data_IF_276902281293
#
_entry.id   IF_276902281293
#
_cell.length_a   1.000
_cell.length_b   1.000
_cell.length_c   1.000
_cell.angle_alpha   90.00
_cell.angle_beta   90.00
_cell.angle_gamma   90.00
#
_symmetry.space_group_name_H-M   'P 1'
#
loop_
_entity.id
_entity.type
_entity.pdbx_description
1 polymer ?
#
# COMPACT_ATOMS: atom_id res chain seq x y z
N UNK A 1 10.54 -2.73 -13.90
CA UNK A 1 10.34 -2.80 -12.46
C UNK A 1 11.14 -4.36 -12.63
N UNK A 2 11.90 -4.54 -11.20
CA UNK A 2 12.72 -5.61 -10.78
C UNK A 2 11.92 -6.70 -9.82
N UNK A 3 11.42 -7.64 -10.05
CA UNK A 3 11.29 -8.77 -9.18
C UNK A 3 12.41 -9.15 -7.94
N UNK A 4 12.15 -8.71 -6.91
CA UNK A 4 12.71 -9.25 -5.70
C UNK A 4 12.41 -10.78 -5.42
N UNK A 5 13.15 -11.59 -5.63
CA UNK A 5 12.67 -13.29 -5.47
C UNK A 5 12.72 -13.03 -4.17
N UNK A 6 11.74 -13.46 -3.35
CA UNK A 6 10.66 -13.98 -2.13
C UNK A 6 10.27 -15.13 -2.29
N UNK A 7 10.95 -16.31 -0.85
CA UNK A 7 9.96 -17.30 -0.69
C UNK A 7 8.62 -17.23 -0.27
N UNK A 8 8.29 -16.41 0.45
CA UNK A 8 6.96 -16.63 1.64
C UNK A 8 6.52 -14.50 1.14
N UNK A 9 7.23 -13.86 0.83
CA UNK A 9 6.82 -12.53 0.84
C UNK A 9 6.31 -11.94 -0.71
N UNK A 10 5.47 -12.58 -1.28
CA UNK A 10 5.16 -12.69 -2.86
C UNK A 10 4.64 -11.18 -3.57
N UNK A 11 4.31 -10.22 -2.15
CA UNK A 11 4.09 -8.90 -2.60
C UNK A 11 4.93 -7.77 -2.57
N UNK A 12 6.30 -8.46 -2.40
CA UNK A 12 7.54 -7.50 -2.33
C UNK A 12 7.94 -7.61 -3.76
N UNK A 13 8.23 -6.05 -3.72
CA UNK A 13 9.12 -5.73 -5.17
C UNK A 13 9.31 -4.24 -4.78
N UNK A 14 10.21 -3.84 -5.79
CA UNK A 14 11.05 -2.65 -5.54
C UNK A 14 10.35 -2.00 -7.30
N UNK A 15 10.39 -0.22 -6.89
CA UNK A 15 9.96 0.29 -7.70
C UNK A 15 10.89 0.70 -9.07
N UNK A 16 11.61 0.25 -8.64
CA UNK A 16 13.34 0.33 -9.64
C UNK A 16 13.41 0.23 -10.75
N UNK A 17 13.53 0.94 -12.13
CA UNK A 17 13.25 0.91 -13.08
C UNK A 17 11.98 0.81 -13.79
N UNK A 18 10.65 1.50 -12.77
CA UNK A 18 9.94 2.23 -13.41
C UNK A 18 10.06 3.50 -14.13
N UNK A 19 9.55 3.46 -15.52
CA UNK A 19 9.82 4.68 -16.10
C UNK A 19 9.02 5.98 -16.24
N UNK A 20 9.48 7.07 -15.84
CA UNK A 20 8.94 8.33 -15.36
C UNK A 20 8.51 9.19 -16.67
N UNK A 21 8.04 10.56 -16.11
CA UNK A 21 8.05 11.55 -17.33
C UNK A 21 9.46 12.13 -17.20
N UNK A 22 9.43 12.61 -18.96
CA UNK A 22 10.78 12.93 -19.30
C UNK A 22 12.11 12.33 -19.24
N UNK A 23 11.66 11.25 -20.02
CA UNK A 23 12.99 9.97 -19.92
C UNK A 23 13.75 9.58 -18.81
N UNK A 24 13.08 10.32 -17.32
CA UNK A 24 13.61 9.44 -16.22
C UNK A 24 13.64 7.72 -15.77
N UNK A 25 13.80 7.30 -15.09
CA UNK A 25 13.44 6.34 -14.44
C UNK A 25 13.58 6.26 -13.02
N UNK A 26 12.87 5.41 -12.28
CA UNK A 26 13.83 5.38 -10.58
C UNK A 26 14.59 4.51 -10.39
N UNK A 27 15.64 5.02 -9.42
CA UNK A 27 16.82 3.91 -9.11
C UNK A 27 16.19 3.21 -8.43
N UNK A 28 16.55 2.14 -9.01
CA UNK A 28 16.45 0.01 -8.62
C UNK A 28 16.97 0.42 -7.16
N UNK A 29 16.53 -0.57 -6.22
CA UNK A 29 16.84 -0.99 -4.99
C UNK A 29 17.22 0.28 -4.27
N UNK A 30 16.33 1.20 -3.70
CA UNK A 30 15.65 2.14 -3.16
C UNK A 30 14.46 2.35 -2.73
N UNK A 31 13.04 1.99 -3.27
CA UNK A 31 11.97 1.83 -3.37
C UNK A 31 11.05 0.81 -2.56
N UNK A 32 10.81 0.19 -1.64
CA UNK A 32 10.34 -1.27 -1.80
C UNK A 32 9.06 -0.98 -1.61
N UNK A 33 7.95 -1.62 -2.06
CA UNK A 33 6.19 -2.33 -1.48
C UNK A 33 6.66 -3.66 -0.71
N UNK A 34 5.87 -3.88 -0.04
CA UNK A 34 5.70 -5.30 0.51
C UNK A 34 3.95 -5.53 1.07
N UNK A 35 3.95 -6.70 1.29
CA UNK A 35 2.74 -6.91 2.45
C UNK A 35 3.77 -7.46 4.11
N UNK A 36 2.96 -7.52 4.83
CA UNK A 36 3.17 -7.77 6.07
C UNK A 36 4.45 -8.91 6.16
N UNK A 37 5.43 -8.46 6.80
CA UNK A 37 6.75 -9.00 7.01
C UNK A 37 7.10 -10.53 7.79
N UNK A 38 5.73 -10.93 9.00
CA UNK A 38 5.94 -11.14 10.33
C UNK A 38 5.22 -12.90 9.62
N UNK A 39 4.95 -13.07 8.11
CA UNK A 39 5.10 -14.03 7.14
C UNK A 39 6.11 -14.59 6.19
N UNK A 40 6.84 -13.84 6.79
CA UNK A 40 8.34 -14.42 5.42
C UNK A 40 8.84 -15.46 6.21
N UNK A 41 9.93 -15.90 5.35
CA UNK A 41 11.08 -17.19 5.57
C UNK A 41 12.37 -16.58 6.64
N UNK A 42 13.13 -17.13 6.89
CA UNK A 42 14.02 -17.13 7.51
C UNK A 42 15.02 -16.56 6.59
N UNK A 43 14.91 -17.11 5.28
CA UNK A 43 15.84 -16.42 3.89
C UNK A 43 15.26 -15.20 3.24
N UNK A 44 14.01 -15.14 3.43
CA UNK A 44 13.66 -14.06 3.43
C UNK A 44 13.90 -12.75 3.61
N UNK A 45 13.82 -12.75 5.39
CA UNK A 45 13.96 -12.24 6.42
C UNK A 45 15.41 -11.49 6.30
N UNK A 46 16.77 -12.34 6.08
CA UNK A 46 18.10 -11.92 6.03
C UNK A 46 18.50 -11.23 4.46
N UNK A 47 17.30 -11.55 3.36
CA UNK A 47 17.14 -10.58 2.35
C UNK A 47 16.66 -9.24 2.45
N UNK A 48 15.76 -8.92 3.49
CA UNK A 48 15.30 -7.75 3.52
C UNK A 48 16.05 -7.00 4.81
N UNK A 49 17.29 -7.32 5.52
CA UNK A 49 18.41 -6.71 6.25
C UNK A 49 19.92 -6.46 4.62
N UNK A 50 19.83 -7.29 4.11
CA UNK A 50 20.55 -6.96 3.33
C UNK A 50 20.01 -5.73 2.55
N UNK A 51 18.96 -5.44 2.22
CA UNK A 51 18.51 -4.74 1.11
C UNK A 51 17.87 -3.27 1.71
N UNK A 52 17.59 -3.51 3.25
CA UNK A 52 16.65 -2.32 3.79
C UNK A 52 17.04 -1.51 4.98
N UNK A 53 17.24 -0.89 5.23
CA UNK A 53 17.65 0.33 6.57
C UNK A 53 16.42 0.99 7.45
N UNK A 54 15.10 1.14 6.40
CA UNK A 54 14.21 1.42 7.42
C UNK A 54 12.90 0.34 6.59
N UNK A 55 12.18 0.08 7.50
CA UNK A 55 10.92 -1.01 7.34
C UNK A 55 9.82 0.19 7.89
N UNK A 56 8.68 0.49 7.12
CA UNK A 56 7.62 1.57 7.58
C UNK A 56 6.25 0.64 7.56
N UNK A 57 5.45 0.11 8.80
CA UNK A 57 4.66 -0.63 9.20
C UNK A 57 3.20 0.36 9.31
N UNK A 58 2.34 0.92 8.08
CA UNK A 58 1.11 1.35 8.27
C UNK A 58 -0.12 0.61 9.11
N UNK A 59 0.00 -0.50 9.60
CA UNK A 59 -1.14 -1.88 10.28
C UNK A 59 -1.21 -0.68 11.60
N UNK A 60 -2.52 -1.17 11.92
CA UNK A 60 -2.56 -0.77 13.42
C UNK A 60 -2.49 -1.49 14.08
N UNK A 61 -2.30 -1.27 15.75
CA UNK A 61 -1.90 -1.82 16.85
C UNK A 61 -2.62 -3.49 16.88
N UNK A 62 -3.57 -3.31 16.47
CA UNK A 62 -4.05 -4.75 16.58
C UNK A 62 -4.08 -5.62 15.45
N UNK A 63 -3.39 -5.40 14.29
CA UNK A 63 -2.65 -6.21 13.28
C UNK A 63 -1.53 -6.37 13.57
N UNK A 64 -1.19 -5.65 14.12
CA UNK A 64 0.51 -5.85 14.23
C UNK A 64 0.96 -6.59 15.24
N UNK A 65 0.05 -7.02 16.38
CA UNK A 65 -0.29 -7.61 18.02
C UNK A 65 -0.46 -9.01 16.83
N UNK A 66 -1.41 -9.24 16.29
CA UNK A 66 -1.66 -10.82 15.48
C UNK A 66 -0.44 -10.53 14.97
N UNK A 67 0.34 -10.08 14.11
CA UNK A 67 1.75 -10.83 13.40
C UNK A 67 2.40 -9.69 13.62
N UNK A 68 3.64 -10.06 14.19
CA UNK A 68 4.50 -9.20 14.51
C UNK A 68 5.23 -9.08 13.85
N UNK A 69 5.92 -8.04 13.11
CA UNK A 69 7.04 -7.95 12.19
C UNK A 69 8.59 -8.41 12.99
N UNK A 70 9.53 -9.13 12.55
CA UNK A 70 10.38 -9.57 12.78
C UNK A 70 11.79 -9.16 13.09
N UNK A 71 12.55 -8.81 14.09
CA UNK A 71 13.52 -8.02 14.87
C UNK A 71 14.49 -8.09 13.89
N UNK A 72 14.85 -7.41 12.91
CA UNK A 72 15.70 -7.30 11.68
C UNK A 72 17.14 -6.38 12.08
N UNK A 73 18.43 -7.75 12.00
CA UNK A 73 19.53 -6.64 13.12
C UNK A 73 20.06 -5.30 11.83
N UNK A 74 20.14 -4.10 12.05
CA UNK A 74 20.28 -2.90 11.42
C UNK A 74 19.11 -2.57 10.69
N UNK A 75 18.22 -2.90 11.45
CA UNK A 75 16.99 -2.46 10.43
C UNK A 75 16.02 -1.36 11.22
N UNK A 76 15.51 -0.31 11.01
CA UNK A 76 14.69 0.37 11.79
C UNK A 76 13.43 0.39 11.51
N UNK A 77 12.50 0.06 12.35
CA UNK A 77 10.94 -0.03 12.24
C UNK A 77 10.32 0.78 12.58
N UNK A 78 9.75 1.55 12.02
CA UNK A 78 9.04 2.63 11.91
C UNK A 78 7.02 2.55 11.75
N UNK A 79 6.60 2.38 12.98
CA UNK A 79 5.12 2.48 12.69
C UNK A 79 4.54 3.66 12.31
N UNK A 80 3.51 3.66 11.64
CA UNK A 80 3.21 4.86 11.39
C UNK A 80 1.27 4.32 10.65
N UNK A 81 0.77 4.14 11.76
CA UNK A 81 -0.45 3.36 11.46
C UNK A 81 -1.42 4.51 10.36
N UNK A 82 -1.93 3.97 9.59
CA UNK A 82 -3.05 4.66 8.25
C UNK A 82 -3.88 3.78 8.58
N UNK A 83 -5.32 4.79 9.73
CA UNK A 83 -6.34 4.02 9.88
C UNK A 83 -7.14 5.22 9.11
N UNK A 84 -8.58 4.63 8.42
CA UNK A 84 -9.19 5.27 8.28
C UNK A 84 -10.48 5.36 9.32
N UNK A 85 -10.81 7.35 9.42
CA UNK A 85 -11.41 7.34 10.65
C UNK A 85 -13.00 7.14 10.74
N UNK A 86 -13.17 6.49 9.12
CA UNK A 86 -14.84 6.00 8.78
C UNK A 86 -14.85 4.39 9.22
N UNK A 87 -13.54 3.88 9.44
CA UNK A 87 -13.47 2.42 9.72
C UNK A 87 -12.63 2.56 11.09
N UNK A 88 -12.64 3.07 11.67
CA UNK A 88 -12.09 3.17 13.22
C UNK A 88 -13.86 3.63 13.82
N UNK A 89 -14.38 4.00 13.46
CA UNK A 89 -16.01 4.06 14.04
C UNK A 89 -16.80 2.71 14.03
N UNK A 90 -16.16 1.64 13.06
CA UNK A 90 -16.59 0.26 13.83
C UNK A 90 -15.83 -0.36 14.13
N UNK A 91 -14.47 -0.02 14.31
CA UNK A 91 -13.20 -0.78 15.25
C UNK A 91 -13.25 -0.69 16.68
N UNK A 92 -14.17 -0.23 17.44
CA UNK A 92 -14.21 -0.25 18.77
C UNK A 92 -14.47 -1.66 19.34
N UNK A 93 -15.30 -2.47 18.78
CA UNK A 93 -15.73 -3.88 19.19
C UNK A 93 -15.82 -5.19 18.10
N UNK A 94 -14.44 -5.96 18.33
CA UNK A 94 -13.95 -7.19 17.57
C UNK A 94 -15.45 -7.82 17.01
N UNK A 95 -16.29 -7.93 17.85
CA UNK A 95 -17.61 -8.54 17.47
C UNK A 95 -18.45 -8.19 16.29
N UNK A 96 -18.24 -6.43 16.46
CA UNK A 96 -19.12 -5.51 14.98
C UNK A 96 -17.92 -5.86 13.74
N UNK A 97 -16.53 -5.83 13.91
CA UNK A 97 -16.09 -6.31 12.85
C UNK A 97 -16.58 -6.98 11.95
N UNK A 98 -16.31 -8.31 13.01
CA UNK A 98 -16.92 -9.49 12.56
C UNK A 98 -18.32 -9.45 11.38
N UNK A 99 -19.10 -8.94 12.36
CA UNK A 99 -20.09 -8.75 12.08
C UNK A 99 -20.62 -8.02 10.43
N UNK A 100 -19.90 -6.77 10.36
CA UNK A 100 -19.95 -6.27 9.67
C UNK A 100 -18.97 -7.14 7.87
N UNK A 101 -18.16 -7.27 8.65
CA UNK A 101 -17.01 -8.71 7.27
C UNK A 101 -17.98 -9.43 6.61
N UNK A 102 -18.97 -10.32 7.96
CA UNK A 102 -19.68 -11.38 7.27
C UNK A 102 -21.09 -10.36 6.34
N UNK A 103 -21.69 -9.53 6.68
CA UNK A 103 -22.05 -8.98 6.11
C UNK A 103 -21.53 -8.27 4.75
N UNK A 104 -21.06 -7.72 4.43
CA UNK A 104 -20.00 -7.07 3.49
C UNK A 104 -19.27 -8.46 2.55
N UNK A 105 -19.79 -9.89 3.31
CA UNK A 105 -19.06 -10.79 2.39
C UNK A 105 -20.53 -11.70 1.82
N UNK A 106 -21.39 -11.21 1.91
CA UNK A 106 -22.88 -11.12 1.41
C UNK A 106 -23.80 -10.27 0.34
N UNK A 107 -22.55 -9.34 0.26
CA UNK A 107 -23.35 -8.24 -0.55
C UNK A 107 -21.75 -7.94 -1.79
N UNK A 108 -21.84 -8.03 -2.61
CA UNK A 108 -20.55 -7.64 -3.69
C UNK A 108 -21.00 -6.10 -4.00
N UNK A 109 -21.95 -5.36 -3.81
CA UNK A 109 -21.76 -4.21 -3.87
C UNK A 109 -21.73 -3.27 -2.83
N UNK A 110 -21.95 -3.40 -1.67
CA UNK A 110 -21.66 -2.88 -0.62
C UNK A 110 -20.24 -3.15 -0.46
N UNK A 111 -19.64 -4.24 -0.42
CA UNK A 111 -17.91 -4.70 -0.08
C UNK A 111 -17.28 -3.83 -1.37
N UNK A 112 -17.83 -3.40 -2.61
CA UNK A 112 -17.24 -2.82 -3.59
C UNK A 112 -17.09 -0.94 -3.37
N UNK A 113 -18.46 -0.68 -2.91
CA UNK A 113 -18.63 0.40 -1.89
C UNK A 113 -17.69 0.79 -0.98
N UNK A 114 -17.65 -0.24 0.04
CA UNK A 114 -17.16 -0.29 1.68
C UNK A 114 -15.74 0.43 0.95
N UNK A 115 -14.98 -0.49 -0.01
CA UNK A 115 -13.67 -0.69 -0.44
C UNK A 115 -13.37 0.91 -1.04
N UNK A 116 -13.99 1.65 -1.83
CA UNK A 116 -14.05 2.86 -2.60
C UNK A 116 -14.03 4.05 -1.58
N UNK A 117 -15.08 3.78 -0.30
CA UNK A 117 -15.25 4.64 0.99
C UNK A 117 -13.65 4.59 1.33
N UNK A 118 -13.06 3.64 1.70
CA UNK A 118 -11.97 3.40 2.20
C UNK A 118 -10.48 3.99 1.50
N UNK A 119 -10.61 3.91 0.35
CA UNK A 119 -9.66 5.28 -0.93
C UNK A 119 -10.18 6.74 -0.34
N UNK A 120 -11.63 6.59 -0.29
CA UNK A 120 -11.65 8.00 -0.20
C UNK A 120 -11.07 8.95 1.07
N UNK A 121 -11.50 7.68 2.19
CA UNK A 121 -10.89 8.11 3.33
C UNK A 121 -9.23 8.37 3.80
N UNK A 122 -8.65 7.62 2.71
CA UNK A 122 -6.78 7.64 2.65
C UNK A 122 -6.59 9.64 2.36
N UNK A 123 -7.63 10.24 1.60
CA UNK A 123 -7.61 11.36 0.92
C UNK A 123 -7.96 12.57 2.06
N UNK A 124 -9.37 11.97 2.42
CA UNK A 124 -10.14 13.03 3.44
C UNK A 124 -9.99 12.99 4.77
N UNK A 125 -9.29 12.28 5.32
CA UNK A 125 -9.32 12.04 6.75
C UNK A 125 -7.33 12.25 7.12
N UNK A 126 -7.62 13.28 8.31
CA UNK A 126 -6.51 14.09 9.02
C UNK A 126 -5.52 13.20 9.11
N UNK A 127 -5.77 12.08 9.91
CA UNK A 127 -4.88 11.02 10.00
C UNK A 127 -4.13 10.58 9.36
N UNK A 128 -4.84 10.32 8.16
CA UNK A 128 -4.49 9.42 7.22
C UNK A 128 -2.91 10.52 6.61
N UNK A 129 -4.03 11.56 6.12
CA UNK A 129 -2.63 12.21 5.71
C UNK A 129 -1.99 13.04 6.27
N UNK A 130 -1.69 12.93 7.73
CA UNK A 130 -0.04 12.94 9.09
C UNK A 130 0.46 11.89 8.46
N UNK A 131 0.06 11.03 8.39
CA UNK A 131 0.54 9.80 8.53
C UNK A 131 1.79 9.53 7.09
N UNK A 132 0.22 9.67 5.81
CA UNK A 132 1.34 9.69 4.85
C UNK A 132 2.21 10.79 4.52
N UNK A 133 1.98 11.96 5.21
CA UNK A 133 3.16 13.21 5.03
C UNK A 133 4.37 12.39 6.05
N UNK A 134 3.53 11.99 7.16
CA UNK A 134 5.39 11.52 7.98
C UNK A 134 6.01 10.18 6.92
N UNK A 135 5.45 9.65 6.55
CA UNK A 135 6.24 8.26 5.37
C UNK A 135 6.97 9.40 4.07
N UNK A 136 6.54 9.93 3.50
CA UNK A 136 6.79 11.12 2.84
C UNK A 136 8.30 11.72 3.51
N UNK A 137 8.20 12.81 4.48
CA UNK A 137 9.51 12.72 5.47
C UNK A 137 10.56 11.85 5.49
N UNK A 138 10.16 10.90 5.97
CA UNK A 138 11.39 9.44 6.13
C UNK A 138 12.07 9.43 4.52
N UNK A 139 11.40 9.75 3.41
CA UNK A 139 11.72 9.09 2.29
C UNK A 139 12.99 10.47 2.05
N UNK A 140 12.84 11.98 2.42
CA UNK A 140 13.74 12.93 1.97
C UNK A 140 14.90 12.56 2.85
N UNK A 141 14.98 11.75 3.95
CA UNK A 141 16.45 11.20 4.82
C UNK A 141 17.19 10.90 3.01
N UNK A 142 18.72 10.85 3.33
CA UNK A 142 19.37 10.20 2.69
C UNK A 142 19.57 8.91 2.93
N UNK A 143 20.02 7.94 2.62
CA UNK A 143 20.26 6.97 2.96
C UNK A 143 21.00 5.80 1.79
N UNK A 144 21.77 5.14 2.52
CA UNK A 144 22.45 4.03 1.73
C UNK A 144 21.56 2.63 1.11
N UNK A 145 20.60 2.32 2.01
CA UNK A 145 19.86 0.67 1.47
C UNK A 145 18.38 2.00 1.68
N UNK A 146 17.74 0.60 1.10
CA UNK A 146 16.45 0.76 0.32
C UNK A 146 15.40 1.25 1.89
N UNK A 147 14.48 1.61 1.56
CA UNK A 147 13.19 2.00 2.44
C UNK A 147 11.81 1.14 2.20
N UNK A 148 11.87 0.18 3.07
CA UNK A 148 10.64 -0.74 2.88
C UNK A 148 8.95 -0.34 3.32
N UNK A 149 7.96 -0.29 2.60
CA UNK A 149 6.63 -0.02 3.51
C UNK A 149 5.62 -1.02 2.65
N UNK A 150 5.02 -1.40 4.09
CA UNK A 150 4.04 -2.34 3.64
C UNK A 150 2.80 -2.20 4.88
N UNK A 151 1.44 -2.82 4.77
CA UNK A 151 0.38 -2.84 5.32
C UNK A 151 0.40 -4.46 5.37
N UNK A 152 -0.88 -4.98 5.73
CA UNK A 152 -1.28 -6.63 5.75
C UNK A 152 -1.22 -7.30 4.75
N UNK A 153 -1.89 -6.78 3.61
CA UNK A 153 -2.02 -7.28 2.28
C UNK A 153 -0.44 -6.76 1.30
N UNK A 154 0.25 -5.61 1.80
CA UNK A 154 0.38 -4.73 1.04
C UNK A 154 -0.19 -4.12 -0.36
N UNK A 155 -1.69 -4.31 -0.36
CA UNK A 155 -2.52 -3.53 -1.22
C UNK A 155 -3.21 -2.59 -1.12
N UNK A 156 -3.58 -2.13 0.03
CA UNK A 156 -4.63 -0.73 0.16
C UNK A 156 -3.64 0.50 0.63
N UNK A 157 -3.30 0.55 1.73
CA UNK A 157 -2.93 1.44 2.41
C UNK A 157 -0.94 1.75 1.75
N UNK A 158 -0.26 0.59 1.44
CA UNK A 158 0.85 0.62 1.05
C UNK A 158 0.98 0.88 -0.63
N UNK A 159 -0.53 0.68 -1.14
CA UNK A 159 -0.89 1.08 -2.41
C UNK A 159 -1.17 2.20 -2.61
N UNK A 160 -1.65 2.70 -1.30
CA UNK A 160 -1.86 4.38 -1.90
C UNK A 160 -0.50 5.13 -1.90
N UNK A 161 -0.27 4.66 -0.75
CA UNK A 161 1.59 5.42 -0.42
C UNK A 161 2.47 5.42 -1.38
N UNK A 162 2.31 4.53 -2.87
CA UNK A 162 3.32 3.86 -4.08
C UNK A 162 2.23 4.80 -4.71
N UNK A 163 1.43 5.30 -4.50
CA UNK A 163 0.84 5.78 -5.74
C UNK A 163 1.33 7.68 -5.33
N UNK A 164 1.53 7.90 -4.30
CA UNK A 164 1.74 9.48 -3.72
C UNK A 164 2.90 9.64 -4.34
N UNK A 165 3.92 8.60 -3.65
CA UNK A 165 5.55 8.49 -4.45
C UNK A 165 5.36 8.26 -5.63
N UNK A 166 5.03 7.59 -6.78
CA UNK A 166 4.93 7.58 -7.71
C UNK A 166 4.52 9.18 -8.58
N UNK A 167 3.32 9.87 -8.28
CA UNK A 167 2.78 11.38 -8.46
C UNK A 167 4.15 11.74 -8.33
N UNK A 168 4.74 12.23 -7.05
CA UNK A 168 5.73 13.13 -7.18
C UNK A 168 6.99 12.95 -7.31
N UNK A 169 7.04 11.44 -8.19
CA UNK A 169 8.30 10.89 -9.09
C UNK A 169 7.64 11.49 -10.33
N UNK A 170 6.54 11.75 -10.99
CA UNK A 170 6.63 12.48 -12.23
C UNK A 170 5.87 10.91 -13.39
N UNK A 171 5.71 9.85 -12.83
CA UNK A 171 4.56 8.39 -13.41
C UNK A 171 3.76 9.05 -13.61
N UNK A 172 2.95 8.69 -15.07
CA UNK A 172 1.54 8.86 -15.12
C UNK A 172 0.66 7.97 -14.56
N UNK A 173 -0.54 8.45 -14.96
CA UNK A 173 -1.78 7.55 -14.04
C UNK A 173 -1.78 6.23 -14.34
N UNK A 174 -1.80 6.00 -15.82
CA UNK A 174 -1.62 4.26 -16.33
C UNK A 174 -0.65 3.89 -15.50
N UNK A 175 0.68 3.93 -15.68
CA UNK A 175 1.74 3.54 -14.97
C UNK A 175 1.71 3.26 -13.40
N UNK A 176 0.89 4.42 -12.64
CA UNK A 176 0.48 3.89 -11.28
C UNK A 176 -0.75 2.99 -11.04
N UNK A 177 -1.74 2.95 -12.02
CA UNK A 177 -2.63 2.13 -12.29
C UNK A 177 -2.20 0.40 -12.38
N UNK A 178 -1.55 0.09 -13.19
CA UNK A 178 -1.04 -0.82 -13.87
C UNK A 178 0.31 -1.39 -12.69
N UNK A 179 0.69 -0.65 -12.10
CA UNK A 179 1.67 -0.91 -10.29
C UNK A 179 0.88 -1.26 -9.69
N UNK A 180 -0.04 -0.69 -9.03
CA UNK A 180 -1.10 -1.15 -8.34
C UNK A 180 -1.90 -2.26 -8.49
N UNK A 181 -2.42 -2.50 -9.61
CA UNK A 181 -3.24 -3.73 -10.14
C UNK A 181 -2.26 -4.83 -9.87
N UNK A 182 -0.81 -4.88 -10.38
CA UNK A 182 0.11 -5.74 -10.56
C UNK A 182 0.06 -6.80 -9.30
N UNK A 183 -0.43 -6.16 -8.30
CA UNK A 183 -0.58 -6.70 -6.51
C UNK A 183 -1.54 -8.05 -6.81
N UNK A 184 -2.30 -8.01 -7.91
CA UNK A 184 -3.09 -9.11 -7.80
C UNK A 184 -2.46 -10.24 -8.46
N UNK A 185 -1.97 -9.84 -9.58
CA UNK A 185 -0.93 -11.74 -9.83
C UNK A 185 0.14 -11.46 -8.99
N UNK A 186 0.65 -11.15 -8.05
CA UNK A 186 1.22 -11.62 -6.68
C UNK A 186 0.84 -12.14 -5.79
N UNK A 187 -0.27 -11.93 -4.71
CA UNK A 187 -1.66 -12.44 -4.08
C UNK A 187 -1.99 -13.94 -4.87
N UNK A 188 -2.67 -13.75 -6.22
CA UNK A 188 -3.36 -14.66 -6.74
C UNK A 188 -3.77 -15.69 -5.49
N UNK A 189 -2.34 -16.43 -4.94
CA UNK A 189 -3.18 -17.71 -4.56
C UNK A 189 -3.39 -17.27 -2.94
N UNK A 190 -2.79 -16.69 -2.61
CA UNK A 190 -3.28 -15.88 -0.99
C UNK A 190 -4.74 -15.55 -1.14
N UNK A 191 -5.02 -14.63 -2.16
CA UNK A 191 -6.44 -14.61 -2.57
C UNK A 191 -7.24 -15.83 -2.46
N UNK A 192 -7.57 -16.86 -3.45
CA UNK A 192 -8.09 -18.02 -3.38
C UNK A 192 -7.51 -19.04 -2.25
N UNK A 193 -6.94 -18.67 -1.90
CA UNK A 193 -6.81 -19.53 -0.48
C UNK A 193 -7.52 -19.28 1.02
N UNK A 194 -7.50 -17.50 1.33
CA UNK A 194 -8.90 -16.55 1.93
C UNK A 194 -10.12 -17.11 1.40
N UNK A 195 -10.50 -17.06 0.08
CA UNK A 195 -11.56 -17.39 0.18
C UNK A 195 -12.28 -18.51 0.37
N UNK A 196 -11.39 -19.81 0.16
CA UNK A 196 -11.51 -21.17 -0.49
C UNK A 196 -11.69 -21.70 1.56
N UNK A 197 -11.01 -20.56 2.35
CA UNK A 197 -10.91 -20.92 3.53
C UNK A 197 -12.03 -20.59 4.44
N UNK A 198 -12.60 -19.12 3.57
CA UNK A 198 -14.05 -18.55 4.27
C UNK A 198 -15.02 -19.29 4.21
N UNK A 199 -15.01 -19.90 2.74
CA UNK A 199 -16.46 -21.05 2.73
C UNK A 199 -16.52 -22.30 3.53
N UNK A 200 -14.97 -22.84 3.51
CA UNK A 200 -14.94 -24.28 4.12
C UNK A 200 -15.60 -23.54 6.36
N UNK A 201 -15.18 -22.51 6.54
CA UNK A 201 -15.27 -22.12 8.08
C UNK A 201 -17.02 -21.98 8.28
N UNK A 202 -17.64 -21.11 7.05
CA UNK A 202 -19.20 -20.44 6.71
C UNK A 202 -20.16 -21.61 6.52
N UNK A 203 -19.17 -22.61 5.70
CA UNK A 203 -20.30 -23.47 5.08
C UNK A 203 -21.24 -23.03 4.23
N UNK A 204 -20.71 -21.60 3.84
CA UNK A 204 -21.31 -20.28 2.88
C UNK A 204 -21.51 -21.27 1.21
N UNK A 205 -22.10 -21.29 0.44
CA UNK A 205 -22.38 -21.78 -1.01
C UNK A 205 -23.11 -20.67 -2.12
N UNK A 206 -23.04 -19.40 -1.77
CA UNK A 206 -23.55 -18.50 -2.20
C UNK A 206 -22.49 -17.56 -3.47
N UNK A 207 -22.80 -17.94 -4.71
CA UNK A 207 -21.64 -17.64 -5.56
C UNK A 207 -21.29 -15.72 -5.22
N UNK A 208 -22.37 -15.10 -4.94
CA UNK A 208 -22.58 -13.76 -4.60
C UNK A 208 -21.21 -13.70 -3.58
N UNK A 209 -21.23 -14.48 -2.44
CA UNK A 209 -19.88 -14.31 -1.34
C UNK A 209 -18.94 -14.26 -1.92
N UNK A 210 -18.36 -15.67 -3.12
CA UNK A 210 -17.03 -15.12 -3.53
C UNK A 210 -16.61 -14.24 -4.15
N UNK A 211 -17.86 -13.25 -4.65
CA UNK A 211 -17.51 -11.99 -6.05
C UNK A 211 -17.44 -11.25 -4.55
N UNK A 212 -17.96 -10.57 -3.52
CA UNK A 212 -17.74 -10.36 -2.82
C UNK A 212 -16.45 -10.35 -1.77
N UNK A 213 -16.15 -11.12 -1.87
CA UNK A 213 -14.59 -11.51 -1.11
C UNK A 213 -13.65 -10.96 -1.95
N UNK A 214 -13.92 -11.65 -3.73
CA UNK A 214 -13.29 -11.31 -4.48
C UNK A 214 -12.69 -9.68 -4.23
N UNK A 215 -13.87 -8.51 -4.22
CA UNK A 215 -14.02 -7.20 -4.18
C UNK A 215 -12.88 -6.64 -2.55
N UNK A 216 -12.86 -7.02 -1.48
CA UNK A 216 -12.63 -6.85 -0.68
C UNK A 216 -10.92 -7.34 -0.63
N UNK A 217 -10.90 -8.88 -1.05
CA UNK A 217 -9.27 -9.27 -1.29
C UNK A 217 -8.16 -8.69 -2.93
N UNK A 218 -9.17 -8.15 -3.47
CA UNK A 218 -8.42 -7.66 -4.54
C UNK A 218 -7.92 -6.33 -5.10
N UNK A 219 -6.75 -5.92 -5.57
CA UNK A 219 -7.07 -4.53 -5.94
C UNK A 219 -7.77 -4.28 -7.42
N UNK A 220 -8.49 -3.24 -7.52
CA UNK A 220 -9.24 -2.66 -8.16
C UNK A 220 -9.06 -1.52 -8.56
N UNK A 221 -9.38 -0.85 -9.83
CA UNK A 221 -9.53 0.38 -10.59
C UNK A 221 -10.05 1.64 -9.47
N UNK A 222 -11.11 0.55 -9.44
CA UNK A 222 -12.40 1.66 -9.11
C UNK A 222 -11.70 2.21 -7.60
N UNK A 223 -11.29 1.57 -6.38
CA UNK A 223 -10.44 2.02 -5.54
C UNK A 223 -9.68 2.77 -5.92
N UNK A 224 -8.81 3.09 -6.64
CA UNK A 224 -7.41 4.03 -6.86
C UNK A 224 -8.31 5.47 -7.45
N UNK A 225 -9.31 5.27 -8.42
CA UNK A 225 -10.17 6.43 -9.12
C UNK A 225 -10.69 6.60 -7.72
N UNK A 226 -11.53 6.02 -6.88
CA UNK A 226 -12.47 6.82 -5.92
C UNK A 226 -11.29 7.75 -4.96
N UNK A 227 -10.34 7.39 -4.96
CA UNK A 227 -8.88 8.13 -4.28
C UNK A 227 -9.02 9.30 -5.35
N UNK A 228 -8.65 9.06 -5.66
CA UNK A 228 -8.16 10.53 -7.00
C UNK A 228 -9.58 11.31 -7.32
N UNK A 229 -10.52 10.96 -7.46
CA UNK A 229 -11.70 12.09 -7.01
C UNK A 229 -12.06 12.34 -6.23
N UNK A 230 -11.46 11.85 -4.67
CA UNK A 230 -11.81 12.34 -3.78
C UNK A 230 -10.76 13.42 -3.61
N UNK A 231 -9.45 13.58 -4.35
CA UNK A 231 -7.94 14.21 -4.23
C UNK A 231 -8.89 15.69 -5.27
N UNK A 232 -9.56 15.12 -6.56
CA UNK A 232 -10.00 16.34 -7.02
C UNK A 232 -11.11 16.86 -7.02
N UNK A 233 -11.92 16.58 -6.33
CA UNK A 233 -13.16 16.65 -5.35
C UNK A 233 -12.54 18.02 -4.01
N UNK A 234 -11.36 17.58 -3.14
CA UNK A 234 -10.68 18.57 -2.01
C UNK A 234 -10.02 19.47 -2.78
N UNK A 235 -9.29 19.02 -3.47
CA UNK A 235 -7.77 20.20 -3.98
C UNK A 235 -8.22 20.49 -5.11
N UNK A 236 -8.82 19.64 -5.90
CA UNK A 236 -8.41 20.12 -7.40
C UNK A 236 -7.95 19.29 -8.15
N UNK A 237 -6.50 18.70 -8.00
CA UNK A 237 -5.48 18.34 -8.60
C UNK A 237 -4.92 17.34 -7.48
N UNK A 238 -4.28 16.35 -8.19
CA UNK A 238 -2.68 15.36 -7.41
C UNK A 238 -2.21 16.56 -6.48
N UNK A 239 -1.53 17.56 -7.33
CA UNK A 239 -0.10 18.74 -6.98
C UNK A 239 -0.52 19.63 -5.65
N UNK A 240 -1.80 20.06 -6.23
CA UNK A 240 -2.71 20.29 -5.12
C UNK A 240 -2.77 19.74 -3.48
N UNK A 241 -3.03 18.89 -3.79
CA UNK A 241 -2.81 17.81 -2.99
C UNK A 241 -2.20 16.95 -2.05
N UNK A 242 -0.89 17.06 -3.02
CA UNK A 242 0.61 17.08 -2.16
C UNK A 242 0.87 18.32 -1.90
N UNK A 243 0.53 19.61 -2.06
CA UNK A 243 0.96 20.46 -1.23
C UNK A 243 0.19 21.21 0.03
N UNK A 244 -1.06 21.17 -0.38
CA UNK A 244 -1.72 21.40 0.74
C UNK A 244 -2.56 20.62 1.56
N UNK A 245 -2.99 19.05 0.85
CA UNK A 245 -3.64 17.99 1.93
C UNK A 245 -2.57 16.98 2.58
N UNK A 246 -0.97 17.13 1.89
CA UNK A 246 0.41 16.55 2.57
C UNK A 246 1.09 17.76 3.23
N UNK A 247 1.04 19.06 2.57
CA UNK A 247 1.99 19.86 2.97
C UNK A 247 3.27 19.76 2.55
N UNK A 248 3.40 19.70 1.51
CA UNK A 248 4.67 19.30 0.17
C UNK A 248 5.11 20.37 -0.09
N UNK A 249 6.46 20.65 0.11
CA UNK A 249 7.01 21.90 -0.56
C UNK A 249 7.38 21.77 -2.07
N UNK A 250 7.35 22.73 -2.78
CA UNK A 250 8.05 22.06 -4.45
C UNK A 250 9.68 21.91 -4.39
N UNK A 251 10.37 22.52 -3.16
CA UNK A 251 11.82 21.86 -2.80
C UNK A 251 11.57 20.30 -2.14
N UNK A 252 10.77 20.27 -1.47
CA UNK A 252 10.77 18.37 -0.80
C UNK A 252 10.40 17.61 -2.07
N UNK A 253 9.22 17.92 -3.08
CA UNK A 253 8.69 17.29 -3.92
C UNK A 253 10.60 17.04 -5.47
N UNK A 254 11.16 18.47 -5.22
CA UNK A 254 12.45 18.65 -6.01
C UNK A 254 13.32 17.67 -5.83
N UNK A 255 13.58 17.22 -4.19
CA UNK A 255 15.00 16.77 -3.70
C UNK A 255 14.27 15.35 -3.87
N UNK A 256 13.30 14.78 -4.09
CA UNK A 256 12.54 13.36 -3.98
C UNK A 256 12.89 12.76 -5.11
N UNK A 257 12.75 13.61 -6.75
CA UNK A 257 13.11 13.31 -7.89
C UNK A 257 14.75 13.42 -7.94
N UNK A 258 15.30 14.47 -7.15
CA UNK A 258 16.94 14.05 -7.28
C UNK A 258 17.52 12.68 -6.49
N UNK A 259 17.16 12.70 -5.38
CA UNK A 259 17.35 11.27 -4.92
C UNK A 259 16.73 10.32 -5.73
N UNK A 260 15.75 10.34 -6.21
CA UNK A 260 15.20 9.09 -6.50
C UNK A 260 15.71 8.57 -8.17
N UNK A 261 15.64 9.68 -9.02
CA UNK A 261 15.75 9.27 -10.27
C UNK A 261 17.00 9.85 -10.91
N UNK A 262 16.93 8.80 -12.20
CA UNK A 262 18.19 8.89 -13.03
C UNK A 262 17.66 8.90 -14.80
N UNK A 263 18.20 9.19 -15.36
CA UNK A 263 17.99 9.39 -16.49
C UNK A 263 17.94 7.67 -17.32
N UNK A 264 17.04 7.67 -18.09
CA UNK A 264 16.68 5.87 -18.32
C UNK A 264 17.25 5.63 -19.43
N UNK A 265 18.71 6.55 -20.20
CA UNK A 265 19.74 6.08 -20.78
C UNK A 265 21.13 4.90 -20.24
N UNK A 266 20.78 4.99 -18.85
CA UNK A 266 22.49 4.75 -18.36
C UNK A 266 22.49 3.52 -17.42
N UNK A 267 21.12 2.56 -17.73
CA UNK A 267 20.95 1.29 -17.26
C UNK A 267 20.62 0.56 -18.42
#
# INVERSE_FOLDING_TARGET
MKKIEFEQLNNTRDLGGIVVQDGYMIVPDRLIRSGRLGIGSESDIERIGELVSVVVDFRSDNERSETPDPDIPGVVNIHIPIIDDLAAGVSRDQKSDEEAFMMLANDPDGALEYMCRTYEGFVASESARKGYRQFVDLLLDDRDKAVLWHCTAGKDRAGFATAIVLEILGADRDTITQNYLRTNDLIEDDIQRMIGMFFRMTGAADPNTGVALKHMFSARKEYLEAAYDMVEKLYGDFGMFLNEGLGLRDEDISKMREMYLVPSRII
#
